data_IF_996235943374
#
_entry.id   IF_996235943374
#
_cell.length_a   1.000
_cell.length_b   1.000
_cell.length_c   1.000
_cell.angle_alpha   90.00
_cell.angle_beta   90.00
_cell.angle_gamma   90.00
#
_symmetry.space_group_name_H-M   'P 1'
#
loop_
_entity.id
_entity.type
_entity.pdbx_description
1 polymer ?
#
# COMPACT_ATOMS: atom_id res chain seq x y z
N UNK A 1 23.50 15.75 5.67
CA UNK A 1 22.52 15.44 5.63
C UNK A 1 21.71 16.70 5.37
N UNK A 2 21.44 16.57 3.39
CA UNK A 2 20.70 16.90 2.70
C UNK A 2 19.03 17.90 3.46
N UNK A 3 18.83 19.34 2.60
CA UNK A 3 17.89 19.51 3.50
C UNK A 3 16.24 19.22 2.81
N UNK A 4 15.23 19.01 3.64
CA UNK A 4 14.05 18.47 3.08
C UNK A 4 13.21 18.99 1.76
N UNK A 5 13.25 18.65 0.67
CA UNK A 5 12.66 19.17 -0.27
C UNK A 5 11.20 19.40 0.08
N UNK A 6 10.28 20.55 -0.52
CA UNK A 6 9.13 20.53 -0.38
C UNK A 6 8.27 19.43 -0.25
N UNK A 7 8.77 18.53 -1.68
CA UNK A 7 7.99 17.36 -2.06
C UNK A 7 8.62 15.82 -1.02
N UNK A 8 9.66 16.10 -0.19
CA UNK A 8 9.46 14.99 0.91
C UNK A 8 8.62 15.55 2.09
N UNK A 9 8.52 17.17 2.80
CA UNK A 9 7.54 17.41 3.36
C UNK A 9 6.28 17.00 2.96
N UNK A 10 5.52 17.47 1.92
CA UNK A 10 4.61 16.63 1.30
C UNK A 10 3.95 15.49 1.76
N UNK A 11 4.90 14.40 1.17
CA UNK A 11 5.14 12.66 1.13
C UNK A 11 4.80 12.35 3.12
N UNK A 12 5.58 13.44 3.89
CA UNK A 12 5.63 13.19 5.73
C UNK A 12 4.33 13.72 6.21
N UNK A 13 3.71 14.51 5.40
CA UNK A 13 2.30 14.65 5.73
C UNK A 13 1.34 13.73 5.28
N UNK A 14 1.22 13.24 4.67
CA UNK A 14 0.67 12.56 4.12
C UNK A 14 1.16 10.83 4.63
N UNK A 15 2.05 10.49 4.94
CA UNK A 15 2.39 9.65 5.84
C UNK A 15 1.83 10.07 7.21
N UNK A 16 2.04 10.55 7.71
CA UNK A 16 1.14 11.14 9.10
C UNK A 16 -0.35 11.02 9.09
N UNK A 17 -0.89 11.16 8.10
CA UNK A 17 -2.45 11.58 7.75
C UNK A 17 -3.17 10.03 7.58
N UNK A 18 -2.36 9.13 6.96
CA UNK A 18 -3.13 7.93 6.64
C UNK A 18 -3.48 7.10 7.93
N UNK A 19 -2.79 7.32 9.05
CA UNK A 19 -3.11 6.41 10.10
C UNK A 19 -2.77 4.77 10.31
N UNK A 20 -1.73 4.93 9.09
CA UNK A 20 -1.36 3.24 9.00
C UNK A 20 -0.08 3.09 10.05
N UNK A 21 0.64 4.13 10.59
CA UNK A 21 2.03 4.32 11.34
C UNK A 21 1.96 4.79 12.35
N UNK A 22 1.07 4.39 13.48
CA UNK A 22 0.45 4.89 14.87
C UNK A 22 2.13 4.53 15.92
N UNK A 23 3.15 4.17 15.94
CA UNK A 23 4.25 3.69 16.32
C UNK A 23 5.01 4.37 15.88
N UNK A 24 4.96 5.15 14.92
CA UNK A 24 6.16 5.95 14.29
C UNK A 24 6.10 7.35 14.86
N UNK A 25 7.42 7.88 15.15
CA UNK A 25 7.63 9.21 15.98
C UNK A 25 8.32 10.03 14.62
N UNK A 26 7.60 11.85 14.70
CA UNK A 26 7.94 12.53 14.00
C UNK A 26 9.00 12.28 13.07
N UNK A 27 10.56 12.40 13.66
CA UNK A 27 11.30 11.58 13.31
C UNK A 27 11.31 10.61 11.97
N UNK A 28 10.65 9.50 12.19
CA UNK A 28 10.92 8.53 11.19
C UNK A 28 10.15 8.88 10.40
N UNK A 29 8.83 9.61 10.40
CA UNK A 29 8.31 10.11 9.30
C UNK A 29 9.10 10.82 8.21
N UNK A 30 10.11 11.29 8.85
CA UNK A 30 10.92 12.36 7.88
C UNK A 30 11.72 11.99 7.06
N UNK A 31 12.47 10.63 7.81
CA UNK A 31 13.39 9.54 7.10
C UNK A 31 12.42 8.61 5.65
N UNK A 32 11.56 8.33 6.47
CA UNK A 32 10.40 7.09 5.31
C UNK A 32 9.62 8.32 4.44
N UNK A 33 9.92 9.48 4.36
CA UNK A 33 9.19 10.53 3.05
C UNK A 33 10.33 10.14 1.64
N UNK A 34 11.67 10.30 2.63
CA UNK A 34 12.49 10.25 1.29
C UNK A 34 12.74 8.78 0.28
N UNK A 35 12.12 7.75 1.03
CA UNK A 35 11.79 6.67 0.31
C UNK A 35 10.55 6.40 -0.58
N UNK A 36 9.40 7.16 -0.57
CA UNK A 36 8.15 7.17 -0.86
C UNK A 36 8.22 8.31 -1.93
N UNK A 37 7.15 8.10 -3.23
CA UNK A 37 7.19 9.01 -4.08
C UNK A 37 5.14 9.35 -4.03
N UNK A 38 4.90 10.83 -4.60
CA UNK A 38 3.53 10.55 -4.71
C UNK A 38 3.52 9.90 -6.37
N UNK A 39 1.95 9.33 -6.62
CA UNK A 39 1.24 9.19 -7.83
C UNK A 39 -0.05 9.84 -7.55
N UNK A 40 -0.64 10.58 -9.07
CA UNK A 40 -1.69 10.88 -8.82
C UNK A 40 -2.39 9.85 -10.27
N UNK A 41 -3.70 9.38 -9.56
CA UNK A 41 -4.13 7.88 -10.73
C UNK A 41 -5.42 8.58 -11.29
N UNK A 42 -5.88 9.03 -12.21
CA UNK A 42 -7.05 9.06 -12.68
C UNK A 42 -8.38 8.10 -12.51
N UNK A 43 -9.35 8.12 -12.23
CA UNK A 43 -10.77 6.91 -12.32
C UNK A 43 -10.62 6.41 -13.54
N UNK A 44 -10.75 4.72 -13.18
CA UNK A 44 -10.64 3.80 -14.21
C UNK A 44 -9.52 3.32 -14.74
N UNK A 45 -8.02 4.20 -14.55
CA UNK A 45 -7.26 3.29 -14.65
C UNK A 45 -6.22 2.30 -13.95
N UNK A 46 -5.46 1.42 -14.70
CA UNK A 46 -4.93 0.32 -13.78
C UNK A 46 -3.65 0.95 -12.96
N UNK A 47 -3.49 0.41 -11.54
CA UNK A 47 -2.63 0.64 -11.13
C UNK A 47 -1.56 -0.38 -11.31
N UNK A 48 -2.20 -1.62 -11.36
CA UNK A 48 -1.55 -3.17 -11.56
C UNK A 48 -2.42 -4.08 -11.77
N UNK A 49 -1.98 -5.27 -12.52
CA UNK A 49 -2.86 -6.14 -12.75
C UNK A 49 -2.63 -7.73 -12.15
N UNK A 50 -3.33 -7.97 -11.87
CA UNK A 50 -3.12 -9.99 -11.48
C UNK A 50 -2.51 -10.55 -12.04
N UNK A 51 -1.19 -11.29 -11.67
CA UNK A 51 -0.10 -11.99 -12.08
C UNK A 51 0.97 -11.26 -12.65
N UNK A 52 0.89 -9.81 -12.51
CA UNK A 52 2.15 -8.58 -12.88
C UNK A 52 3.09 -9.20 -11.63
N UNK A 53 4.81 -8.84 -12.42
CA UNK A 53 5.54 -8.70 -11.12
C UNK A 53 4.95 -7.18 -10.29
N UNK A 54 5.22 -7.75 -9.01
CA UNK A 54 5.06 -6.73 -8.14
C UNK A 54 6.36 -5.86 -7.53
N UNK A 55 6.42 -4.58 -8.28
CA UNK A 55 7.80 -4.01 -7.78
C UNK A 55 7.86 -2.34 -6.93
N UNK A 56 6.19 -2.64 -6.23
CA UNK A 56 5.97 -1.30 -5.34
C UNK A 56 5.09 -1.43 -4.60
N UNK A 57 4.65 -1.16 -3.53
CA UNK A 57 3.29 -1.04 -3.21
C UNK A 57 3.02 0.58 -2.88
N UNK A 58 1.54 0.64 -2.38
CA UNK A 58 0.73 1.61 -2.47
C UNK A 58 0.14 2.02 -1.48
N UNK A 59 -0.19 3.14 -0.75
CA UNK A 59 -0.78 3.53 0.38
C UNK A 59 -1.50 4.82 -0.24
N UNK A 60 -3.15 4.33 0.12
CA UNK A 60 -3.97 5.22 -0.87
C UNK A 60 -4.11 6.49 0.41
N UNK A 61 -3.63 7.93 -0.41
CA UNK A 61 -3.93 8.88 0.33
C UNK A 61 -5.42 9.51 0.14
N UNK A 62 -6.11 9.90 -0.90
CA UNK A 62 -7.08 9.99 -1.10
C UNK A 62 -8.00 9.02 -2.25
N UNK A 63 -9.47 9.14 -2.08
CA UNK A 63 -9.75 8.27 -3.61
C UNK A 63 -10.27 6.98 -3.54
N UNK A 64 -10.67 6.08 -4.11
CA UNK A 64 -11.07 5.05 -4.06
C UNK A 64 -10.38 3.86 -4.65
N UNK A 65 -9.81 2.52 -4.47
CA UNK A 65 -9.55 1.90 -5.28
C UNK A 65 -10.26 0.13 -5.31
N UNK A 66 -10.35 -0.14 -6.58
CA UNK A 66 -11.17 -2.00 -6.35
C UNK A 66 -10.34 -2.27 -7.02
N UNK A 67 -10.35 -3.68 -5.72
CA UNK A 67 -9.65 -4.87 -6.10
C UNK A 67 -10.17 -5.81 -6.40
N UNK A 68 -9.87 -6.63 -7.45
CA UNK A 68 -10.40 -7.12 -8.71
C UNK A 68 -9.71 -8.82 -8.47
N UNK A 69 -10.65 -9.96 -8.59
CA UNK A 69 -9.69 -11.13 -9.16
C UNK A 69 -10.18 -11.31 -10.00
N UNK A 70 -9.57 -12.19 -10.80
CA UNK A 70 -10.02 -13.01 -11.84
C UNK A 70 -10.55 -14.49 -11.59
N UNK A 71 -11.71 -15.16 -11.85
CA UNK A 71 -12.48 -16.13 -11.46
C UNK A 71 -12.02 -17.45 -12.19
N UNK A 72 -12.25 -18.78 -11.88
CA UNK A 72 -11.93 -19.63 -12.88
C UNK A 72 -12.86 -19.49 -14.50
N UNK A 73 -13.46 -18.92 -14.33
CA UNK A 73 -14.22 -18.35 -16.12
C UNK A 73 -14.00 -17.61 -16.89
N UNK A 74 -13.04 -17.19 -15.86
CA UNK A 74 -12.30 -15.83 -16.92
C UNK A 74 -12.80 -14.37 -16.80
N UNK A 75 -13.35 -14.52 -15.43
CA UNK A 75 -14.97 -12.82 -15.17
C UNK A 75 -14.02 -12.33 -14.06
N UNK A 76 -14.12 -10.75 -14.23
CA UNK A 76 -13.21 -10.40 -13.10
C UNK A 76 -14.30 -9.78 -12.17
N UNK A 77 -14.05 -10.03 -11.12
CA UNK A 77 -14.59 -9.45 -9.98
C UNK A 77 -14.27 -8.82 -8.93
N UNK A 78 -14.96 -7.85 -8.28
CA UNK A 78 -14.38 -6.45 -7.43
C UNK A 78 -14.84 -7.92 -5.92
N UNK A 79 -13.53 -7.77 -5.17
CA UNK A 79 -14.01 -8.64 -4.08
C UNK A 79 -13.30 -7.88 -2.50
N UNK A 80 -12.82 -6.44 -3.19
CA UNK A 80 -12.71 -5.38 -2.18
C UNK A 80 -12.81 -4.04 -2.72
N UNK A 81 -13.40 -3.04 -1.87
CA UNK A 81 -13.35 -1.74 -2.70
C UNK A 81 -12.35 -1.02 -1.47
N UNK A 82 -11.20 -0.09 -1.59
CA UNK A 82 -10.47 0.08 -0.68
C UNK A 82 -10.75 2.26 -0.49
N UNK A 83 -10.36 2.17 1.02
CA UNK A 83 -10.70 3.92 0.42
C UNK A 83 -8.71 4.55 1.68
N UNK A 84 -9.12 5.82 1.65
CA UNK A 84 -8.17 6.63 2.10
C UNK A 84 -7.13 5.59 3.82
N UNK A 85 -6.12 6.02 3.85
CA UNK A 85 -5.16 5.04 4.62
C UNK A 85 -5.35 3.79 4.73
N UNK A 86 -5.45 2.89 3.51
CA UNK A 86 -5.43 1.71 3.26
C UNK A 86 -3.87 1.64 2.49
N UNK A 87 -2.91 0.58 3.09
CA UNK A 87 -1.80 0.37 2.48
C UNK A 87 -2.38 -0.86 1.13
N UNK A 88 -2.08 -1.25 0.16
CA UNK A 88 -2.36 -2.72 -1.08
C UNK A 88 -1.42 -2.56 -1.71
N UNK A 89 -1.23 -4.00 -2.65
CA UNK A 89 0.10 -3.93 -3.18
C UNK A 89 1.62 -5.02 -2.55
N UNK A 90 1.47 -4.48 -1.46
CA UNK A 90 2.34 -4.56 -0.42
C UNK A 90 2.79 -6.60 -0.27
N UNK A 91 1.73 -7.03 -0.71
CA UNK A 91 2.46 -9.04 -0.54
C UNK A 91 3.68 -9.13 -1.56
N UNK A 92 3.28 -8.65 -3.15
CA UNK A 92 4.38 -8.66 -3.90
C UNK A 92 5.15 -8.40 -3.68
N UNK A 93 5.87 -7.23 -2.68
CA UNK A 93 6.69 -6.30 -2.21
C UNK A 93 7.73 -7.42 -1.64
N UNK A 94 6.85 -7.89 -0.38
CA UNK A 94 7.38 -8.91 0.87
C UNK A 94 7.66 -9.93 0.34
N UNK A 95 6.89 -10.51 -0.25
CA UNK A 95 7.26 -12.35 -0.56
C UNK A 95 7.98 -12.37 -1.76
N UNK A 96 7.79 -11.57 -2.71
CA UNK A 96 8.26 -11.63 -3.94
C UNK A 96 7.60 -12.12 -5.07
N UNK A 97 6.11 -12.64 -4.54
CA UNK A 97 4.82 -13.56 -5.66
C UNK A 97 4.79 -12.19 -6.80
N UNK A 98 4.25 -12.93 -8.08
CA UNK A 98 3.03 -11.70 -8.51
C UNK A 98 1.84 -11.70 -7.77
N UNK A 99 1.36 -10.01 -8.21
CA UNK A 99 0.47 -9.72 -7.90
C UNK A 99 -0.76 -10.20 -7.46
N UNK A 100 -1.27 -10.86 -6.78
CA UNK A 100 -2.41 -11.27 -6.13
C UNK A 100 -3.83 -11.27 -6.62
N UNK A 101 -4.26 -9.94 -7.27
CA UNK A 101 -5.21 -9.22 -7.46
C UNK A 101 -4.56 -7.98 -8.48
N UNK A 102 -5.71 -7.61 -9.43
CA UNK A 102 -5.86 -6.52 -10.31
C UNK A 102 -6.08 -5.18 -8.79
N UNK A 103 -5.96 -4.51 -9.18
CA UNK A 103 -6.16 -2.96 -8.47
C UNK A 103 -6.59 -1.63 -9.95
N UNK A 104 -8.01 -1.24 -9.78
CA UNK A 104 -8.05 0.12 -10.23
C UNK A 104 -8.70 1.00 -9.93
N UNK A 105 -8.31 2.15 -10.59
CA UNK A 105 -8.88 3.75 -9.70
C UNK A 105 -10.39 3.84 -9.81
N UNK A 106 -11.19 3.71 -8.63
CA UNK A 106 -12.33 3.86 -8.23
C UNK A 106 -12.70 5.36 -8.52
N UNK A 107 -11.93 5.81 -8.44
CA UNK A 107 -11.79 7.19 -8.52
C UNK A 107 -10.80 8.17 -8.58
N UNK A 108 -10.64 9.18 -8.77
CA UNK A 108 -9.06 9.87 -8.74
C UNK A 108 -8.67 9.63 -7.38
N UNK A 109 -7.51 9.15 -7.51
CA UNK A 109 -6.72 8.73 -5.96
C UNK A 109 -5.20 9.77 -6.60
N UNK A 110 -4.67 9.39 -5.10
CA UNK A 110 -3.58 10.24 -4.71
C UNK A 110 -2.78 8.76 -3.92
N UNK A 111 -1.98 8.41 -4.18
CA UNK A 111 -1.40 7.40 -3.84
C UNK A 111 0.47 8.15 -3.20
N UNK A 112 0.76 7.37 -2.09
CA UNK A 112 1.89 7.45 -1.63
C UNK A 112 2.51 5.19 -2.19
N UNK A 113 3.94 5.45 -2.91
CA UNK A 113 4.46 4.52 -3.70
C UNK A 113 5.95 4.05 -3.03
N UNK A 114 6.17 2.62 -2.94
CA UNK A 114 7.11 2.33 -1.88
C UNK A 114 7.49 1.42 -2.80
N UNK A 115 8.74 1.42 -3.40
CA UNK A 115 9.59 0.90 -4.43
C UNK A 115 10.07 -0.54 -3.89
N UNK A 116 10.00 -1.68 -4.02
CA UNK A 116 10.94 -2.93 -3.52
C UNK A 116 12.37 -2.41 -3.37
N UNK A 117 13.05 -1.82 -4.33
CA UNK A 117 14.43 -1.41 -4.35
C UNK A 117 14.50 -0.53 -3.45
N UNK A 118 13.44 0.56 -2.99
CA UNK A 118 13.75 1.55 -2.21
C UNK A 118 12.96 1.01 -0.43
N UNK A 119 12.54 0.01 -0.34
CA UNK A 119 12.49 -0.70 0.54
C UNK A 119 13.48 -1.51 1.42
N UNK A 120 14.26 -1.97 0.05
CA UNK A 120 15.61 -2.43 0.55
C UNK A 120 16.16 -2.00 0.73
N UNK A 121 16.74 -0.46 0.07
CA UNK A 121 17.76 0.58 0.65
C UNK A 121 17.58 1.09 1.93
N UNK A 122 15.83 1.21 2.60
CA UNK A 122 15.29 1.57 3.83
C UNK A 122 15.59 0.82 5.07
N UNK A 123 15.42 -0.87 4.31
CA UNK A 123 16.32 -1.66 5.41
C UNK A 123 17.66 -1.86 5.90
N UNK A 124 18.57 -1.23 4.83
CA UNK A 124 20.20 -1.19 4.80
C UNK A 124 20.31 0.26 5.31
N UNK A 125 19.84 1.38 5.47
CA UNK A 125 20.52 3.16 5.95
C UNK A 125 19.63 3.01 6.60
N UNK A 126 18.22 2.97 6.86
CA UNK A 126 17.55 2.96 7.84
C UNK A 126 16.59 2.14 8.46
N UNK A 127 17.42 0.83 8.73
CA UNK A 127 16.79 -0.34 9.51
C UNK A 127 15.42 0.05 10.47
N UNK A 128 15.73 0.38 11.50
CA UNK A 128 14.56 1.24 12.61
C UNK A 128 13.72 1.49 12.08
N UNK A 129 13.99 2.43 10.97
CA UNK A 129 12.59 3.04 10.70
C UNK A 129 11.74 2.02 9.53
N UNK A 130 12.57 0.73 8.92
CA UNK A 130 12.01 0.10 8.03
C UNK A 130 11.45 -0.90 8.52
N UNK A 131 11.99 -1.28 9.96
CA UNK A 131 11.12 -2.41 11.24
C UNK A 131 9.85 -1.56 11.42
N UNK A 132 9.49 -0.24 11.39
CA UNK A 132 8.41 -0.12 11.97
C UNK A 132 7.19 0.05 10.71
N UNK A 133 7.63 0.21 9.45
CA UNK A 133 7.08 0.85 8.39
C UNK A 133 6.45 -1.01 8.66
N UNK A 134 7.09 -2.02 8.22
CA UNK A 134 7.22 -3.41 7.98
C UNK A 134 6.23 -3.98 8.97
N UNK A 135 6.03 -3.58 10.21
CA UNK A 135 5.08 -4.21 11.38
C UNK A 135 3.79 -3.31 10.87
N UNK A 136 3.81 -2.09 10.63
CA UNK A 136 2.78 -1.79 10.48
C UNK A 136 1.90 -2.04 9.28
N UNK A 137 2.07 -2.80 8.22
CA UNK A 137 1.95 -3.59 6.85
C UNK A 137 1.34 -4.77 7.73
N UNK A 138 2.49 -5.61 8.24
CA UNK A 138 2.12 -6.54 8.74
C UNK A 138 1.06 -6.93 10.17
N UNK A 139 0.79 -5.67 11.10
CA UNK A 139 -0.69 -5.38 11.51
C UNK A 139 -1.84 -5.59 10.88
N UNK A 140 -1.50 -4.36 8.99
CA UNK A 140 -2.87 -3.85 8.19
C UNK A 140 -2.93 -5.39 7.66
N UNK A 141 -2.20 -6.17 7.04
CA UNK A 141 -2.36 -8.06 6.89
C UNK A 141 -2.96 -8.30 7.56
N UNK A 142 -2.42 -8.68 8.86
CA UNK A 142 -3.50 -9.43 10.14
C UNK A 142 -4.57 -8.92 10.26
N UNK A 143 -5.13 -7.72 10.10
CA UNK A 143 -6.47 -7.66 10.90
C UNK A 143 -7.29 -7.75 9.16
N UNK A 144 -6.84 -7.76 8.22
CA UNK A 144 -7.19 -8.30 6.80
C UNK A 144 -7.65 -9.63 6.90
N UNK A 145 -6.88 -10.33 6.98
CA UNK A 145 -6.96 -11.47 7.36
C UNK A 145 -8.03 -12.24 8.46
N UNK A 146 -8.14 -11.78 9.79
CA UNK A 146 -9.26 -11.91 10.21
C UNK A 146 -10.94 -11.46 10.26
N UNK A 147 -10.77 -10.42 9.29
CA UNK A 147 -11.96 -9.79 8.28
C UNK A 147 -12.44 -10.85 7.63
N UNK A 148 -11.31 -11.22 6.61
CA UNK A 148 -11.91 -12.39 5.52
C UNK A 148 -11.66 -13.48 5.97
N UNK A 149 -11.70 -14.28 7.12
CA UNK A 149 -11.55 -15.59 7.64
C UNK A 149 -13.36 -15.26 8.35
N UNK A 150 -13.64 -14.20 8.86
CA UNK A 150 -14.72 -13.93 9.64
C UNK A 150 -16.24 -13.76 8.63
N UNK A 151 -15.45 -13.38 7.20
CA UNK A 151 -16.50 -12.93 6.29
C UNK A 151 -16.85 -14.66 5.51
N UNK A 152 -15.93 -15.59 5.57
CA UNK A 152 -16.22 -16.66 4.33
C UNK A 152 -17.07 -17.89 5.70
N UNK A 153 -17.14 -17.85 7.25
CA UNK A 153 -18.12 -18.15 8.21
C UNK A 153 -19.23 -17.93 8.07
N UNK A 154 -19.63 -15.86 7.61
CA UNK A 154 -20.87 -15.89 7.20
C UNK A 154 -21.37 -16.41 5.94
N UNK A 155 -20.47 -16.69 4.84
CA UNK A 155 -21.48 -16.91 4.05
C UNK A 155 -21.50 -18.59 3.34
N UNK A 156 -21.42 -19.07 4.69
CA UNK A 156 -21.82 -20.53 5.03
C UNK A 156 -23.28 -20.91 5.64
N UNK A 157 -24.04 -19.72 5.77
CA UNK A 157 -25.17 -20.03 6.74
C UNK A 157 -26.24 -19.27 6.18
#
# INVERSE_FOLDING_TARGET
MSEPTLLNQEIRDMLMDCGLFDPLLPEDFHIAAGYFNISSIARDEVIFLEGDAGTFMCILHSGQVAVQKTNHTGERLTIATLRSGRAFGEMAVLDGERRSASCIAASDCVLLNLGKDALEKMLNEAPRVAAKIIRAIAIALSKRLRMADGQLLSQQF
#
